data_IF_438186684009
#
_entry.id   IF_438186684009
#
_cell.length_a   1.000
_cell.length_b   1.000
_cell.length_c   1.000
_cell.angle_alpha   90.00
_cell.angle_beta   90.00
_cell.angle_gamma   90.00
#
_symmetry.space_group_name_H-M   'P 1'
#
loop_
_entity.id
_entity.type
_entity.pdbx_description
1 polymer ?
#
# COMPACT_ATOMS: atom_id res chain seq x y z
N UNK A 1 5.79 1.95 -24.14
CA UNK A 1 6.20 2.16 -22.71
C UNK A 1 5.41 3.57 -22.56
N UNK A 2 4.82 3.31 -21.58
CA UNK A 2 3.60 4.45 -21.07
C UNK A 2 4.35 5.39 -20.59
N UNK A 3 4.32 6.62 -20.89
CA UNK A 3 5.31 7.87 -20.64
C UNK A 3 5.58 8.20 -19.32
N UNK A 4 6.76 8.40 -18.49
CA UNK A 4 6.70 8.89 -17.25
C UNK A 4 5.59 9.92 -16.80
N UNK A 5 4.98 9.73 -15.86
CA UNK A 5 4.13 10.77 -15.56
C UNK A 5 4.87 11.93 -15.03
N UNK A 6 5.11 13.20 -15.58
CA UNK A 6 5.31 14.54 -15.24
C UNK A 6 4.71 15.03 -14.15
N UNK A 7 4.68 15.22 -13.25
CA UNK A 7 4.31 16.51 -12.43
C UNK A 7 4.27 17.74 -12.27
N UNK A 8 3.14 18.44 -12.19
CA UNK A 8 3.63 20.20 -12.71
C UNK A 8 4.48 20.29 -11.47
N UNK A 9 4.43 19.61 -10.33
CA UNK A 9 5.36 20.65 -8.98
C UNK A 9 5.30 18.98 -8.14
N UNK A 10 6.54 19.55 -6.74
CA UNK A 10 6.88 18.44 -5.91
C UNK A 10 5.56 18.20 -5.06
N UNK A 11 4.76 19.09 -4.55
CA UNK A 11 3.31 18.80 -4.21
C UNK A 11 2.46 17.82 -4.79
N UNK A 12 2.31 17.99 -5.94
CA UNK A 12 1.45 17.29 -6.99
C UNK A 12 2.05 15.83 -6.81
N UNK A 13 3.26 15.52 -6.96
CA UNK A 13 4.27 14.44 -7.17
C UNK A 13 3.77 13.59 -5.30
N UNK A 14 4.02 14.53 -4.58
CA UNK A 14 4.34 13.97 -3.06
C UNK A 14 2.57 13.68 -2.83
N UNK A 15 1.89 14.69 -3.07
CA UNK A 15 0.07 13.88 -2.95
C UNK A 15 -0.06 12.39 -3.87
N UNK A 16 0.30 12.12 -5.05
CA UNK A 16 0.12 11.05 -6.03
C UNK A 16 0.68 9.91 -5.22
N UNK A 17 2.16 9.79 -4.96
CA UNK A 17 2.84 9.24 -4.06
C UNK A 17 2.22 8.55 -2.68
N UNK A 18 1.91 9.22 -1.83
CA UNK A 18 0.70 9.25 -1.07
C UNK A 18 -0.46 8.81 -0.56
N UNK A 19 -1.39 8.96 -1.97
CA UNK A 19 -2.73 8.42 -2.22
C UNK A 19 -1.98 7.14 -2.54
N UNK A 20 -0.78 6.49 -4.05
CA UNK A 20 -1.05 5.44 -4.26
C UNK A 20 -0.53 4.41 -3.03
N UNK A 21 0.55 5.17 -2.27
CA UNK A 21 1.20 4.05 -0.99
C UNK A 21 -0.19 3.81 0.05
N UNK A 22 -0.55 4.56 0.08
CA UNK A 22 -2.53 4.49 1.36
C UNK A 22 -2.95 3.21 0.68
N UNK A 23 -3.22 3.69 -0.97
CA UNK A 23 -3.92 2.80 -1.74
C UNK A 23 -3.77 1.12 -1.57
N UNK A 24 -2.28 1.18 -1.60
CA UNK A 24 -1.33 0.08 -1.90
C UNK A 24 -1.20 -0.99 -0.31
N UNK A 25 -1.21 0.18 0.64
CA UNK A 25 -0.55 -0.68 2.24
C UNK A 25 -2.36 -1.18 2.45
N UNK A 26 -3.39 -0.06 2.43
CA UNK A 26 -4.90 -0.44 2.95
C UNK A 26 -5.73 -1.26 2.16
N UNK A 27 -5.98 -1.21 0.61
CA UNK A 27 -6.91 -1.64 -0.09
C UNK A 27 -6.61 -2.71 -0.98
N UNK A 28 -5.18 -2.64 -1.69
CA UNK A 28 -4.78 -3.39 -2.72
C UNK A 28 -4.57 -5.35 -2.26
N UNK A 29 -5.19 -5.87 -2.92
CA UNK A 29 -5.15 -7.07 -2.28
C UNK A 29 -4.17 -7.93 -3.25
N UNK A 30 -3.40 -8.94 -2.14
CA UNK A 30 -2.66 -9.37 -2.71
C UNK A 30 -2.10 -10.94 -2.47
N UNK A 31 -2.16 -11.89 -3.80
CA UNK A 31 -2.03 -13.47 -3.81
C UNK A 31 -1.43 -13.88 -2.95
N UNK A 32 0.00 -13.53 -2.78
CA UNK A 32 0.70 -14.15 -1.88
C UNK A 32 0.25 -13.73 -0.46
N UNK A 33 -0.44 -12.93 -0.56
CA UNK A 33 -0.93 -12.87 1.06
C UNK A 33 -2.40 -13.20 1.42
N UNK A 34 -2.69 -14.13 0.61
CA UNK A 34 -4.14 -14.67 0.28
C UNK A 34 -5.25 -13.82 0.15
N UNK A 35 -4.97 -12.78 -0.61
CA UNK A 35 -5.57 -11.65 -1.15
C UNK A 35 -6.15 -11.05 0.09
N UNK A 36 -5.36 -10.49 1.06
CA UNK A 36 -6.11 -9.56 2.29
C UNK A 36 -4.82 -8.38 1.65
N UNK A 37 -5.15 -7.20 2.31
CA UNK A 37 -4.19 -6.14 2.25
C UNK A 37 -3.28 -5.80 3.00
N UNK A 38 -2.25 -5.98 2.48
CA UNK A 38 -0.70 -5.52 3.23
C UNK A 38 -0.40 -5.52 4.88
N UNK A 39 -1.52 -4.14 5.05
CA UNK A 39 -2.12 -3.82 6.57
C UNK A 39 -2.88 -4.43 7.55
N UNK A 40 -3.92 -5.47 6.35
CA UNK A 40 -4.21 -6.83 7.63
C UNK A 40 -3.61 -7.79 7.33
N UNK A 41 -2.55 -7.80 6.85
CA UNK A 41 -1.17 -9.27 6.80
C UNK A 41 -0.26 -8.95 8.30
N UNK A 42 -0.13 -7.82 8.40
CA UNK A 42 0.85 -7.32 9.52
C UNK A 42 -0.15 -7.42 10.61
N UNK A 43 -1.14 -7.03 10.51
CA UNK A 43 -2.66 -7.08 11.60
C UNK A 43 -2.12 -8.29 12.10
N UNK A 44 -2.73 -9.38 11.40
CA UNK A 44 -2.85 -10.94 11.62
C UNK A 44 -1.84 -11.30 12.14
N UNK A 45 -0.52 -11.28 11.98
CA UNK A 45 0.87 -11.24 12.15
C UNK A 45 0.64 -11.09 13.17
N UNK A 46 0.51 -9.92 13.56
CA UNK A 46 0.62 -9.15 15.24
C UNK A 46 -0.01 -9.64 16.17
N UNK A 47 -1.20 -10.18 15.89
CA UNK A 47 -2.28 -10.64 16.39
C UNK A 47 -2.06 -11.73 17.03
N UNK A 48 -1.45 -12.77 16.24
CA UNK A 48 -0.17 -14.08 16.34
C UNK A 48 0.42 -14.39 17.08
N UNK A 49 1.45 -13.00 16.98
CA UNK A 49 2.73 -12.84 18.13
C UNK A 49 2.01 -12.41 19.44
N UNK A 50 0.91 -11.71 19.71
CA UNK A 50 0.55 -11.31 20.83
C UNK A 50 -0.15 -12.72 22.17
N UNK A 51 -0.55 -13.26 21.09
CA UNK A 51 -0.81 -14.49 21.47
C UNK A 51 -0.35 -15.83 22.00
N UNK A 52 0.99 -15.65 21.54
CA UNK A 52 2.02 -16.99 22.15
C UNK A 52 2.98 -16.40 23.04
#
# INVERSE_FOLDING_TARGET
MQGRRRWPGAREARLAVFRWVTRYNTRRRHSALGQISPIAFEQRSATLADAA
#
